data_IF_595810392020
#
_entry.id   IF_595810392020
#
_cell.length_a   1.000
_cell.length_b   1.000
_cell.length_c   1.000
_cell.angle_alpha   90.00
_cell.angle_beta   90.00
_cell.angle_gamma   90.00
#
_symmetry.space_group_name_H-M   'P 1'
#
loop_
_entity.id
_entity.type
_entity.pdbx_description
1 polymer ?
#
# COMPACT_ATOMS: atom_id res chain seq x y z
N UNK A 1 3.10 6.43 20.78
CA UNK A 1 4.14 6.68 19.75
C UNK A 1 3.23 6.77 18.54
N UNK A 2 3.05 7.84 17.82
CA UNK A 2 1.42 8.05 16.45
C UNK A 2 2.65 7.63 15.18
N UNK A 3 2.13 6.56 14.54
CA UNK A 3 2.76 6.21 13.57
C UNK A 3 2.51 7.30 12.62
N UNK A 4 3.77 7.69 12.21
CA UNK A 4 3.94 8.85 11.01
C UNK A 4 3.72 8.66 9.83
N UNK A 5 3.76 7.51 9.63
CA UNK A 5 2.82 6.71 7.90
C UNK A 5 1.78 6.62 7.83
N UNK A 6 0.81 6.65 9.13
CA UNK A 6 -0.56 6.56 9.28
C UNK A 6 -1.04 7.21 8.18
N UNK A 7 -0.96 8.36 7.76
CA UNK A 7 -1.78 9.59 6.52
C UNK A 7 -1.68 8.24 5.48
N UNK A 8 -0.58 8.02 5.07
CA UNK A 8 0.20 7.27 3.83
C UNK A 8 -0.63 6.02 3.84
N UNK A 9 -0.38 5.13 4.43
CA UNK A 9 -1.15 3.96 4.86
C UNK A 9 -2.83 3.89 4.74
N UNK A 10 -3.59 4.66 5.11
CA UNK A 10 -4.65 5.25 5.00
C UNK A 10 -5.12 5.98 3.31
N UNK A 11 -4.70 6.39 2.83
CA UNK A 11 -4.18 6.85 1.23
C UNK A 11 -4.24 6.00 0.63
N UNK A 12 -3.39 5.06 1.02
CA UNK A 12 -2.75 3.64 0.07
C UNK A 12 -4.17 2.67 0.37
N UNK A 13 -4.56 2.34 1.52
CA UNK A 13 -5.87 1.57 1.22
C UNK A 13 -6.90 2.59 1.05
N UNK A 14 -7.14 3.62 0.46
CA UNK A 14 -8.61 3.91 0.25
C UNK A 14 -7.89 3.77 -1.65
N UNK A 15 -6.84 3.91 -2.12
CA UNK A 15 -6.67 3.94 -3.57
C UNK A 15 -6.88 2.27 -3.80
N UNK A 16 -6.21 1.26 -2.62
CA UNK A 16 -6.45 -0.16 -3.14
C UNK A 16 -8.22 -0.94 -3.37
N UNK A 17 -8.52 -0.29 -2.50
CA UNK A 17 -9.95 -0.44 -2.43
C UNK A 17 -10.76 0.32 -3.41
N UNK A 18 -10.32 1.47 -4.23
CA UNK A 18 -10.99 1.42 -5.45
C UNK A 18 -10.58 1.52 -6.52
N UNK A 19 -9.21 0.93 -6.61
CA UNK A 19 -8.57 -0.56 -7.49
C UNK A 19 -9.46 -1.36 -7.80
N UNK A 20 -9.96 -2.15 -6.15
CA UNK A 20 -10.44 -3.49 -6.51
C UNK A 20 -12.12 -3.33 -6.62
N UNK A 21 -12.85 -2.34 -6.43
CA UNK A 21 -14.20 -1.87 -6.75
C UNK A 21 -14.37 -1.83 -8.26
N UNK A 22 -13.19 -1.04 -8.89
CA UNK A 22 -12.88 -0.85 -10.82
C UNK A 22 -12.98 -2.32 -10.78
N UNK A 23 -12.37 -3.09 -10.53
CA UNK A 23 -11.60 -4.45 -11.28
C UNK A 23 -12.80 -4.71 -11.91
N UNK A 24 -12.67 -5.01 -13.13
CA UNK A 24 -14.17 -5.63 -14.13
C UNK A 24 -13.54 -6.89 -14.24
N UNK A 25 -13.88 -7.80 -14.00
CA UNK A 25 -14.39 -9.24 -14.34
C UNK A 25 -14.53 -10.00 -15.26
N UNK A 26 -14.48 -10.33 -16.40
CA UNK A 26 -14.92 -11.11 -17.58
C UNK A 26 -15.00 -12.64 -17.32
N UNK A 27 -15.90 -13.58 -18.09
CA UNK A 27 -15.40 -15.23 -18.13
C UNK A 27 -14.52 -15.43 -19.04
N UNK A 28 -13.91 -14.76 -19.38
CA UNK A 28 -12.28 -15.17 -20.24
C UNK A 28 -11.40 -14.63 -19.12
N UNK A 29 -11.39 -14.26 -18.10
CA UNK A 29 -10.27 -14.26 -17.05
C UNK A 29 -10.10 -15.36 -16.39
N UNK A 30 -8.81 -16.28 -15.83
CA UNK A 30 -8.67 -17.22 -15.11
C UNK A 30 -9.23 -17.23 -13.87
N UNK A 31 -9.87 -18.30 -13.18
CA UNK A 31 -10.65 -18.55 -11.74
C UNK A 31 -9.78 -17.82 -11.21
N UNK A 32 -8.38 -17.92 -10.94
CA UNK A 32 -7.89 -16.72 -9.87
C UNK A 32 -7.99 -15.49 -10.07
N UNK A 33 -7.99 -14.79 -11.43
CA UNK A 33 -8.63 -13.93 -10.95
C UNK A 33 -10.04 -13.55 -10.92
N UNK A 34 -10.98 -13.76 -11.00
CA UNK A 34 -12.07 -14.23 -10.84
C UNK A 34 -12.62 -14.61 -9.28
N UNK A 35 -11.59 -15.29 -8.56
CA UNK A 35 -11.62 -15.29 -7.00
C UNK A 35 -11.04 -14.41 -6.22
N UNK A 36 -10.07 -13.67 -6.77
CA UNK A 36 -9.52 -12.47 -6.66
C UNK A 36 -10.65 -11.07 -6.57
N UNK A 37 -11.43 -11.14 -6.97
CA UNK A 37 -12.47 -10.70 -7.28
C UNK A 37 -13.76 -10.14 -6.40
N UNK A 38 -14.04 -11.77 -6.40
CA UNK A 38 -14.96 -11.77 -4.97
C UNK A 38 -14.75 -12.01 -3.82
N UNK A 39 -13.68 -11.87 -3.51
CA UNK A 39 -13.13 -11.90 -2.03
C UNK A 39 -12.89 -10.74 -1.50
N UNK A 40 -13.43 -10.40 -0.31
CA UNK A 40 -12.93 -8.93 0.58
C UNK A 40 -11.71 -8.63 0.29
N UNK A 41 -11.55 -7.08 0.64
CA UNK A 41 -10.27 -6.66 0.73
C UNK A 41 -9.14 -7.31 1.57
N UNK A 42 -9.60 -7.81 2.92
CA UNK A 42 -8.39 -8.10 3.59
C UNK A 42 -8.01 -9.40 3.05
N UNK A 43 -8.77 -10.24 2.81
CA UNK A 43 -8.32 -11.50 2.00
C UNK A 43 -7.42 -11.50 0.75
N UNK A 44 -7.60 -10.56 0.03
CA UNK A 44 -7.08 -10.21 -1.00
C UNK A 44 -5.78 -9.01 -1.13
N UNK A 45 -5.71 -8.39 -0.24
CA UNK A 45 -4.35 -7.29 0.17
C UNK A 45 -3.69 -7.43 1.51
N UNK A 46 -2.55 -7.18 1.51
CA UNK A 46 -1.59 -7.07 2.55
C UNK A 46 -0.44 -6.16 2.99
N UNK A 47 -0.32 -5.42 3.84
CA UNK A 47 0.43 -4.33 4.11
C UNK A 47 1.89 -5.71 4.64
N UNK A 48 2.46 -5.49 3.98
CA UNK A 48 4.18 -5.79 4.98
C UNK A 48 4.56 -4.98 5.61
N UNK A 49 4.46 -5.50 6.97
CA UNK A 49 5.52 -5.02 8.11
C UNK A 49 6.45 -3.86 7.90
N UNK A 50 6.27 -2.73 7.48
CA UNK A 50 7.54 -1.24 7.56
C UNK A 50 8.97 -1.84 7.37
N UNK A 51 8.90 -2.94 6.14
CA UNK A 51 10.22 -2.83 5.15
C UNK A 51 9.43 -3.41 3.66
N UNK A 52 10.85 -3.01 2.86
CA UNK A 52 10.65 -3.55 1.27
C UNK A 52 10.22 -5.28 1.38
N UNK A 53 9.67 -5.72 0.19
CA UNK A 53 9.28 -7.04 0.26
C UNK A 53 10.37 -7.24 -0.77
N UNK A 54 11.61 -8.36 0.13
CA UNK A 54 12.79 -8.75 -0.30
C UNK A 54 12.90 -10.09 -0.67
N UNK A 55 11.88 -10.94 0.78
CA UNK A 55 11.51 -12.57 0.89
C UNK A 55 9.97 -12.92 0.65
N UNK A 56 9.07 -13.29 -0.73
CA UNK A 56 8.20 -13.18 -0.63
C UNK A 56 8.05 -14.86 0.23
N UNK A 57 8.94 -15.26 0.19
CA UNK A 57 8.37 -16.98 0.98
C UNK A 57 8.16 -16.26 2.01
N UNK A 58 8.90 -15.39 3.20
CA UNK A 58 8.54 -14.59 4.50
C UNK A 58 7.14 -14.25 4.54
N UNK A 59 6.26 -13.56 3.85
CA UNK A 59 5.64 -13.01 3.54
C UNK A 59 4.16 -14.01 3.75
N UNK A 60 4.52 -14.97 2.76
CA UNK A 60 3.61 -16.05 2.45
C UNK A 60 3.85 -16.94 3.91
N UNK A 61 4.90 -17.26 4.63
CA UNK A 61 5.06 -17.80 5.80
C UNK A 61 4.06 -17.17 6.58
N UNK A 62 3.96 -15.53 6.53
CA UNK A 62 3.52 -14.99 7.93
C UNK A 62 2.17 -15.23 7.37
N UNK A 63 1.98 -14.73 6.24
CA UNK A 63 0.43 -15.09 5.91
C UNK A 63 -1.01 -16.39 6.44
N UNK A 64 0.35 -17.42 6.29
CA UNK A 64 -0.31 -18.79 6.66
C UNK A 64 -0.41 -18.88 8.42
N UNK A 65 0.57 -18.49 8.63
CA UNK A 65 0.37 -18.61 10.24
C UNK A 65 -0.83 -17.77 11.01
N UNK A 66 -1.19 -16.68 10.26
CA UNK A 66 -2.15 -15.84 10.89
C UNK A 66 -3.42 -16.40 10.77
N UNK A 67 -3.91 -17.30 8.87
CA UNK A 67 -4.80 -17.91 8.83
C UNK A 67 -5.41 -18.87 10.06
N UNK A 68 -4.61 -18.93 10.82
CA UNK A 68 -5.28 -20.11 11.89
C UNK A 68 -5.61 -21.53 11.42
N UNK A 69 -5.68 -22.09 9.90
CA UNK A 69 -6.14 -22.76 9.61
C UNK A 69 -4.47 -24.26 9.06
N UNK A 70 -4.39 -24.96 10.08
CA UNK A 70 -3.48 -25.83 9.80
C UNK A 70 -3.50 -26.91 8.89
N UNK A 71 -4.81 -27.31 8.61
CA UNK A 71 -5.29 -27.91 7.59
C UNK A 71 -4.81 -26.83 6.42
N UNK A 72 -4.80 -25.90 5.99
CA UNK A 72 -4.50 -25.21 4.78
C UNK A 72 -2.94 -24.63 4.50
N UNK A 73 -2.45 -25.02 5.41
CA UNK A 73 -0.78 -25.03 5.18
C UNK A 73 0.18 -25.23 3.91
N UNK A 74 -0.43 -25.88 2.89
CA UNK A 74 -0.33 -26.22 1.85
C UNK A 74 -0.95 -25.72 0.42
N UNK A 75 -2.34 -25.17 0.80
CA UNK A 75 -3.75 -24.42 -0.46
C UNK A 75 -3.00 -23.26 -0.81
N UNK A 76 -2.91 -23.46 -2.33
CA UNK A 76 -2.62 -21.73 -2.53
C UNK A 76 -3.92 -21.66 -2.73
N UNK A 77 -5.02 -21.72 -2.40
CA UNK A 77 -6.44 -21.13 -2.21
C UNK A 77 -6.57 -19.69 -1.48
N UNK A 78 -5.27 -19.26 -1.63
CA UNK A 78 -5.17 -17.42 -0.71
C UNK A 78 -4.99 -16.44 -1.94
N UNK A 79 -4.14 -17.39 -2.80
CA UNK A 79 -3.99 -16.82 -4.25
C UNK A 79 -4.74 -16.39 -5.19
N UNK A 80 -4.78 -15.21 -6.02
CA UNK A 80 -3.84 -14.57 -6.11
C UNK A 80 -3.86 -13.36 -4.47
N UNK A 81 -3.01 -12.57 -4.56
CA UNK A 81 -2.88 -11.26 -3.44
C UNK A 81 -1.96 -10.66 -3.68
N UNK A 82 -2.08 -9.33 -2.85
CA UNK A 82 -1.67 -7.92 -3.02
C UNK A 82 -0.87 -7.56 -2.17
N UNK A 83 0.64 -7.82 -1.95
CA UNK A 83 1.74 -7.08 -0.78
C UNK A 83 2.10 -5.82 -0.88
N UNK A 84 1.42 -4.81 -0.06
CA UNK A 84 1.88 -3.79 -0.21
C UNK A 84 2.81 -3.25 0.80
N UNK A 85 4.17 -2.58 0.70
CA UNK A 85 5.04 -2.39 1.54
C UNK A 85 5.69 -0.89 1.37
N UNK A 86 5.43 -0.20 2.24
CA UNK A 86 6.39 1.48 2.59
C UNK A 86 7.59 1.26 3.10
N UNK A 87 8.61 1.90 1.98
CA UNK A 87 9.78 2.47 2.70
C UNK A 87 10.02 3.17 4.13
N UNK A 88 10.86 2.65 4.64
CA UNK A 88 11.04 3.96 6.01
C UNK A 88 11.80 5.15 5.68
N UNK A 89 12.74 5.16 4.17
CA UNK A 89 13.44 6.22 4.01
C UNK A 89 12.80 7.23 3.17
N UNK A 90 12.86 8.75 3.30
CA UNK A 90 11.92 9.64 3.01
C UNK A 90 13.23 10.29 2.11
N UNK A 91 12.62 10.52 1.13
CA UNK A 91 13.74 11.38 -0.13
C UNK A 91 13.13 12.66 -0.25
N UNK A 92 13.72 13.77 0.75
CA UNK A 92 13.51 14.77 -0.03
C UNK A 92 13.09 15.14 -1.72
N UNK A 93 12.34 15.86 -2.14
CA UNK A 93 12.55 16.39 -3.32
C UNK A 93 13.39 16.80 -3.53
N UNK A 94 14.10 17.04 -5.17
CA UNK A 94 14.88 17.71 -5.47
C UNK A 94 14.73 18.77 -5.39
N UNK A 95 15.61 20.23 -6.07
CA UNK A 95 15.60 21.41 -5.65
C UNK A 95 15.15 21.57 -7.08
N UNK A 96 15.11 20.85 -8.38
CA UNK A 96 15.18 20.70 -9.50
C UNK A 96 13.69 20.28 -10.04
N UNK A 97 13.22 19.57 -9.33
CA UNK A 97 11.78 19.34 -9.28
C UNK A 97 10.66 19.80 -8.55
N UNK A 98 11.13 21.24 -8.23
CA UNK A 98 9.97 22.10 -8.96
C UNK A 98 9.41 22.04 -6.88
N UNK A 99 10.22 21.72 -5.66
CA UNK A 99 10.35 22.31 -4.83
C UNK A 99 10.60 23.62 -4.33
N UNK A 100 8.88 24.13 -4.69
CA UNK A 100 8.46 25.30 -4.08
C UNK A 100 8.33 25.13 -2.37
N UNK A 101 10.07 25.45 -2.36
CA UNK A 101 9.85 25.87 0.02
C UNK A 101 8.50 26.91 -0.57
N UNK A 102 6.88 26.71 -0.32
CA UNK A 102 5.94 27.43 -0.19
C UNK A 102 6.57 28.60 1.22
N UNK A 103 6.24 29.89 1.04
CA UNK A 103 6.03 30.48 2.22
C UNK A 103 6.10 30.24 3.23
N UNK A 104 6.50 30.18 4.45
CA UNK A 104 6.51 29.79 5.70
C UNK A 104 5.39 30.01 6.53
N UNK A 105 4.37 29.47 6.84
CA UNK A 105 3.40 29.78 7.34
C UNK A 105 2.87 29.43 8.63
N UNK A 106 2.41 30.99 8.83
CA UNK A 106 2.19 31.32 10.27
C UNK A 106 1.59 30.32 11.35
N UNK A 107 1.97 29.44 12.08
CA UNK A 107 0.64 28.89 13.02
C UNK A 107 0.69 29.30 14.20
N UNK A 108 -0.60 29.59 14.42
CA UNK A 108 -0.47 30.38 16.17
C UNK A 108 -1.19 28.96 16.85
N UNK A 109 -0.41 28.81 17.66
CA UNK A 109 -0.58 27.59 19.10
C UNK A 109 -1.93 28.03 19.59
N UNK A 110 -2.79 27.41 19.43
CA UNK A 110 -4.07 27.57 20.33
C UNK A 110 -3.40 27.63 21.78
N UNK A 111 -4.10 28.17 22.74
CA UNK A 111 -4.00 28.04 23.98
C UNK A 111 -2.98 29.20 24.88
N UNK A 112 -1.72 29.64 24.12
CA UNK A 112 -0.63 30.48 24.90
C UNK A 112 -1.47 31.94 24.56
N UNK A 113 -1.05 32.32 25.90
CA UNK A 113 -1.31 33.88 26.39
C UNK A 113 -0.53 34.86 25.71
N UNK A 114 0.16 34.64 24.83
CA UNK A 114 1.44 35.21 24.09
C UNK A 114 1.46 35.81 22.48
N UNK A 115 0.26 35.02 22.06
CA UNK A 115 0.18 35.06 21.09
C UNK A 115 1.18 34.57 19.91
N UNK A 116 2.42 33.54 20.37
CA UNK A 116 3.33 33.02 20.04
C UNK A 116 2.68 32.14 18.35
N UNK A 117 3.27 33.09 17.56
CA UNK A 117 3.37 32.27 16.01
C UNK A 117 4.52 31.64 16.00
N UNK A 118 4.83 30.39 15.11
CA UNK A 118 5.82 29.55 15.06
C UNK A 118 5.30 29.91 13.60
N UNK A 119 6.65 29.86 12.69
CA UNK A 119 7.17 29.88 10.99
C UNK A 119 7.25 28.39 11.03
N UNK A 120 6.04 28.02 10.03
CA UNK A 120 6.43 26.35 9.70
C UNK A 120 6.66 26.45 8.29
N UNK A 121 7.63 25.45 7.98
CA UNK A 121 8.15 25.27 6.68
C UNK A 121 7.60 23.94 6.32
N UNK A 122 7.13 24.00 4.95
CA UNK A 122 6.99 22.46 4.74
C UNK A 122 8.15 22.04 3.81
N UNK A 123 8.40 20.64 4.20
CA UNK A 123 9.27 19.92 3.05
C UNK A 123 8.35 19.05 2.54
N UNK A 124 8.55 18.93 1.62
CA UNK A 124 8.13 18.01 0.34
C UNK A 124 9.14 16.94 0.01
N UNK A 125 8.39 15.58 0.04
CA UNK A 125 9.65 14.66 -0.18
C UNK A 125 8.54 13.28 -1.12
N UNK A 126 9.59 12.24 -0.97
CA UNK A 126 8.76 10.94 -1.61
C UNK A 126 9.12 9.97 -0.76
N UNK A 127 8.20 9.28 -0.71
CA UNK A 127 8.00 7.72 -0.43
C UNK A 127 8.02 7.02 -0.93
N UNK A 128 8.83 5.66 -1.45
CA UNK A 128 8.54 4.95 -1.87
C UNK A 128 7.57 3.94 -1.49
N UNK A 129 6.78 3.51 -2.46
CA UNK A 129 6.25 2.32 -2.30
C UNK A 129 5.95 1.22 -3.22
N UNK A 130 6.04 0.12 -2.42
CA UNK A 130 6.20 -1.51 -3.48
C UNK A 130 5.28 -2.32 -3.52
N UNK A 131 4.43 -2.29 -4.43
CA UNK A 131 2.98 -3.16 -4.91
C UNK A 131 3.90 -4.47 -5.60
N UNK A 132 3.21 -5.75 -4.68
CA UNK A 132 3.59 -6.52 -5.18
C UNK A 132 2.83 -8.05 -4.89
N UNK A 133 2.22 -8.30 -6.86
CA UNK A 133 1.49 -9.22 -7.21
C UNK A 133 1.74 -10.57 -7.19
N UNK A 134 1.39 -11.48 -5.74
CA UNK A 134 1.64 -13.10 -6.22
C UNK A 134 0.71 -13.73 -6.53
N UNK A 135 0.89 -14.64 -7.34
CA UNK A 135 -0.30 -15.15 -7.77
C UNK A 135 -0.03 -16.65 -8.20
N UNK A 136 -0.55 -17.87 -8.31
CA UNK A 136 -0.45 -19.46 -8.58
C UNK A 136 0.15 -19.32 -10.23
N UNK A 137 -0.50 -18.49 -10.98
CA UNK A 137 0.42 -18.81 -12.13
C UNK A 137 0.67 -17.30 -12.99
N UNK A 138 1.75 -17.36 -13.38
CA UNK A 138 2.57 -15.99 -14.60
C UNK A 138 1.30 -15.05 -15.15
N UNK A 139 0.07 -15.92 -16.09
CA UNK A 139 -0.92 -15.14 -16.10
C UNK A 139 -1.63 -14.74 -15.80
N UNK A 140 -2.21 -14.80 -14.76
CA UNK A 140 -2.89 -14.41 -13.70
C UNK A 140 -1.97 -13.08 -12.94
N UNK A 141 -0.67 -13.25 -12.39
CA UNK A 141 0.02 -12.25 -12.00
C UNK A 141 -0.11 -10.99 -13.13
N UNK A 142 0.24 -11.44 -14.07
CA UNK A 142 0.26 -10.46 -15.37
C UNK A 142 -1.07 -9.64 -15.74
N UNK A 143 -2.04 -10.33 -15.70
CA UNK A 143 -3.31 -9.19 -15.88
C UNK A 143 -3.66 -8.65 -14.62
N UNK A 144 -3.41 -8.89 -13.25
CA UNK A 144 -3.62 -8.22 -12.65
C UNK A 144 -2.65 -7.04 -12.46
N UNK A 145 -1.18 -7.35 -12.80
CA UNK A 145 -0.41 -6.25 -12.36
C UNK A 145 -0.70 -4.99 -13.42
N UNK A 146 -0.71 -5.47 -14.59
CA UNK A 146 -1.28 -4.74 -15.87
C UNK A 146 -2.53 -3.94 -15.55
N UNK A 147 -3.71 -4.56 -15.18
CA UNK A 147 -5.16 -3.67 -14.35
C UNK A 147 -4.92 -2.66 -13.00
N UNK A 148 -3.79 -2.83 -12.66
CA UNK A 148 -3.00 -2.15 -11.66
C UNK A 148 -2.38 -0.94 -12.29
N UNK A 149 -1.86 -1.23 -12.70
CA UNK A 149 -1.06 -0.49 -13.47
C UNK A 149 -2.25 0.96 -14.97
N UNK A 150 -2.84 0.15 -14.80
CA UNK A 150 -3.94 1.26 -15.57
C UNK A 150 -4.85 2.27 -14.84
N UNK A 151 -5.10 1.80 -13.49
CA UNK A 151 -5.66 1.98 -12.85
C UNK A 151 -5.02 3.68 -12.13
#
# INVERSE_FOLDING_TARGET
>A
MSDLFLPVKVGLGQYMTRFKQSLIVTHNDSAAVQDFANRTLPKSMVFAPSRMIDAIEDILSAWRKNTNDATKAQSTAFLPMIAVAIARDYTPASPSQGMMLGDAIDVKLPNYPDERSLKMELIRGQLRVQVVVIAPDDSSAKSLMMRFCHF
#
